data_IF_211458459640
#
_entry.id   IF_211458459640
#
_cell.length_a   1.000
_cell.length_b   1.000
_cell.length_c   1.000
_cell.angle_alpha   90.00
_cell.angle_beta   90.00
_cell.angle_gamma   90.00
#
_symmetry.space_group_name_H-M   'P 1'
#
loop_
_entity.id
_entity.type
_entity.pdbx_description
1 polymer ?
#
# COMPACT_ATOMS: atom_id res chain seq x y z
N UNK A 1 -23.93 -10.71 -5.53
CA UNK A 1 -23.75 -9.40 -3.88
C UNK A 1 -22.60 -8.62 -4.20
N UNK A 2 -22.76 -7.10 -3.83
CA UNK A 2 -21.62 -6.07 -4.22
C UNK A 2 -20.40 -5.95 -2.96
N UNK A 3 -19.75 -6.73 -2.59
CA UNK A 3 -18.50 -6.94 -1.90
C UNK A 3 -18.07 -5.30 -1.15
N UNK A 4 -18.27 -4.22 -2.43
CA UNK A 4 -17.81 -3.13 -1.89
C UNK A 4 -18.75 -2.41 -1.18
N UNK A 5 -19.84 -2.66 -0.73
CA UNK A 5 -20.93 -2.32 -0.14
C UNK A 5 -20.86 -2.70 1.32
N UNK A 6 -20.56 -3.91 1.91
CA UNK A 6 -20.11 -4.32 2.97
C UNK A 6 -18.45 -4.12 3.63
N UNK A 7 -18.00 -3.62 3.15
CA UNK A 7 -16.38 -3.35 3.52
C UNK A 7 -16.28 -2.32 3.90
N UNK A 8 -16.94 -1.19 3.63
CA UNK A 8 -16.89 0.37 3.61
C UNK A 8 -18.51 1.05 3.54
N UNK A 9 -19.25 0.75 4.47
CA UNK A 9 -20.67 1.31 5.01
C UNK A 9 -20.43 3.59 4.82
N UNK A 10 -19.71 3.71 4.40
CA UNK A 10 -19.38 5.47 4.30
C UNK A 10 -20.32 5.98 2.78
N UNK A 11 -21.43 6.17 3.22
CA UNK A 11 -22.07 6.57 1.98
C UNK A 11 -22.50 8.01 2.78
N UNK A 12 -21.28 9.02 2.97
CA UNK A 12 -21.89 10.53 3.38
C UNK A 12 -21.30 11.36 2.20
N UNK A 13 -22.25 12.79 2.03
CA UNK A 13 -22.00 13.71 0.91
C UNK A 13 -20.48 14.32 1.35
N UNK A 14 -19.56 14.17 -0.01
CA UNK A 14 -18.34 14.39 0.28
C UNK A 14 -18.05 15.98 0.43
N UNK A 15 -18.77 16.95 1.63
CA UNK A 15 -18.73 18.07 1.49
C UNK A 15 -18.18 18.70 2.78
N UNK A 16 -17.43 17.79 3.59
CA UNK A 16 -16.72 18.17 4.69
C UNK A 16 -15.35 17.34 4.86
N UNK A 17 -14.24 17.97 5.23
CA UNK A 17 -13.26 17.79 5.46
C UNK A 17 -13.34 16.95 6.46
N UNK A 18 -12.64 15.49 5.97
CA UNK A 18 -12.18 14.40 6.47
C UNK A 18 -11.30 14.92 7.52
N UNK A 19 -11.40 15.23 8.86
CA UNK A 19 -10.40 15.54 10.00
C UNK A 19 -9.51 14.46 9.61
N UNK A 20 -7.89 14.61 9.89
CA UNK A 20 -7.24 13.96 9.45
C UNK A 20 -7.11 12.43 10.48
N UNK A 21 -7.56 12.34 11.47
CA UNK A 21 -7.77 11.43 12.54
C UNK A 21 -8.88 10.16 12.21
N UNK A 22 -9.90 10.57 10.86
CA UNK A 22 -10.56 9.08 10.44
C UNK A 22 -10.29 8.41 9.59
N UNK A 23 -9.02 9.06 8.40
CA UNK A 23 -9.14 8.40 6.88
C UNK A 23 -7.02 7.33 7.36
N UNK A 24 -6.77 7.52 8.94
CA UNK A 24 -5.23 7.06 9.11
C UNK A 24 -5.85 6.17 9.88
N UNK A 25 -7.31 5.75 10.39
CA UNK A 25 -7.90 4.17 10.86
C UNK A 25 -7.68 3.12 10.90
N UNK A 26 -7.82 3.25 9.05
CA UNK A 26 -7.39 1.97 8.43
C UNK A 26 -6.66 1.82 6.84
N UNK A 27 -5.51 1.90 6.78
CA UNK A 27 -4.75 1.72 5.22
C UNK A 27 -5.47 0.59 4.51
N UNK A 28 -5.12 0.66 3.09
CA UNK A 28 -4.82 -0.26 1.91
C UNK A 28 -4.56 -0.04 1.16
N UNK A 29 -3.58 -1.09 0.21
CA UNK A 29 -2.46 -0.27 -0.24
C UNK A 29 -3.33 0.27 -2.09
N UNK A 30 -4.46 -0.74 -2.06
CA UNK A 30 -5.21 -0.73 -3.69
C UNK A 30 -6.14 0.21 -3.32
N UNK A 31 -6.50 1.42 -2.51
CA UNK A 31 -7.15 2.41 -2.42
C UNK A 31 -6.79 3.71 -2.23
N UNK A 32 -7.65 4.59 -2.24
CA UNK A 32 -7.11 5.93 -1.77
C UNK A 32 -7.08 6.02 -0.29
N UNK A 33 -5.64 6.65 -0.14
CA UNK A 33 -5.37 6.39 1.27
C UNK A 33 -6.47 7.39 1.67
N UNK A 34 -7.20 8.39 1.26
CA UNK A 34 -7.91 9.23 2.12
C UNK A 34 -9.43 8.97 2.03
N UNK A 35 -10.24 8.81 0.41
CA UNK A 35 -11.70 8.19 0.71
C UNK A 35 -11.73 7.33 0.12
N UNK A 36 -10.86 6.30 0.17
CA UNK A 36 -11.08 4.79 0.64
C UNK A 36 -11.12 4.16 -1.13
N UNK A 37 -11.65 5.09 -2.17
CA UNK A 37 -11.90 4.94 -3.56
C UNK A 37 -11.22 3.91 -4.28
N UNK A 38 -11.85 2.49 -4.62
CA UNK A 38 -10.82 1.57 -5.20
C UNK A 38 -10.26 2.11 -6.66
N UNK A 39 -9.29 1.71 -7.36
CA UNK A 39 -8.74 1.75 -8.86
C UNK A 39 -10.00 1.09 -9.89
N UNK A 40 -10.96 0.62 -9.14
CA UNK A 40 -11.74 0.48 -10.28
C UNK A 40 -12.42 1.78 -10.59
N UNK A 41 -12.60 2.65 -9.22
CA UNK A 41 -13.74 4.22 -9.22
C UNK A 41 -12.66 4.97 -9.69
N UNK A 42 -11.50 5.06 -9.54
CA UNK A 42 -10.46 6.16 -9.87
C UNK A 42 -9.35 5.50 -10.15
N UNK A 43 -8.07 6.44 -10.66
CA UNK A 43 -6.73 6.14 -11.17
C UNK A 43 -6.36 6.72 -9.74
N UNK A 44 -5.93 5.81 -9.28
CA UNK A 44 -4.81 5.66 -7.58
C UNK A 44 -3.19 6.06 -8.69
N UNK A 45 -2.35 7.59 -7.89
CA UNK A 45 -1.55 8.22 -8.12
C UNK A 45 -0.61 7.38 -6.65
N UNK A 46 0.26 6.23 -6.91
CA UNK A 46 1.14 5.95 -5.96
C UNK A 46 1.91 6.92 -5.73
N UNK A 47 2.81 7.61 -4.81
CA UNK A 47 3.44 8.11 -3.60
C UNK A 47 4.87 7.89 -5.05
N UNK A 48 5.79 8.68 -5.00
CA UNK A 48 6.47 8.45 -6.15
C UNK A 48 8.04 8.28 -5.10
N UNK A 49 8.19 8.50 -4.23
CA UNK A 49 8.74 8.41 -3.21
C UNK A 49 8.98 7.05 -2.30
N UNK A 50 8.58 7.03 -1.66
CA UNK A 50 8.13 5.22 -0.99
C UNK A 50 7.23 4.22 -1.94
N UNK A 51 6.81 4.65 -2.53
CA UNK A 51 5.62 3.87 -3.90
C UNK A 51 5.06 2.63 -2.44
N UNK A 52 5.07 3.18 -1.03
CA UNK A 52 3.70 2.01 -0.53
C UNK A 52 2.59 2.49 0.07
N UNK A 53 2.13 3.75 -0.58
CA UNK A 53 0.52 4.53 -0.62
C UNK A 53 0.56 5.26 -1.83
N UNK A 54 -0.82 4.97 -1.87
CA UNK A 54 -1.97 5.68 -3.08
C UNK A 54 -3.14 6.78 -2.54
N UNK A 55 -2.82 7.91 -3.59
CA UNK A 55 -4.35 8.59 -3.66
C UNK A 55 -5.06 8.76 -4.77
N UNK A 56 -6.00 8.87 -4.96
CA UNK A 56 -7.09 9.78 -6.25
C UNK A 56 -6.41 10.54 -6.63
N UNK A 57 -6.06 11.87 -6.10
CA UNK A 57 -5.63 13.12 -6.74
C UNK A 57 -4.40 13.86 -5.79
N UNK A 58 -3.98 14.71 -6.09
CA UNK A 58 -3.09 15.66 -6.10
C UNK A 58 -3.07 16.09 -4.57
N UNK A 59 -4.50 16.55 -4.48
CA UNK A 59 -5.08 17.26 -3.45
C UNK A 59 -5.40 16.18 -2.06
N UNK A 60 -5.37 14.98 -2.61
CA UNK A 60 -5.81 13.80 -1.05
C UNK A 60 -4.61 13.29 -0.90
N UNK A 61 -3.23 13.80 -2.24
CA UNK A 61 -1.28 13.32 -1.70
C UNK A 61 -1.38 14.94 -0.84
N UNK A 62 -1.66 15.70 -0.90
CA UNK A 62 -1.44 17.01 -0.03
C UNK A 62 -1.84 17.21 1.15
N UNK A 63 -3.13 16.59 1.28
CA UNK A 63 -4.40 17.14 2.36
C UNK A 63 -3.28 15.27 3.31
N UNK A 64 -2.86 14.66 3.00
CA UNK A 64 -2.18 14.00 4.12
C UNK A 64 -0.61 13.74 3.84
N UNK A 65 -0.05 15.05 3.09
CA UNK A 65 1.53 14.98 3.06
C UNK A 65 2.29 14.99 4.75
N UNK A 66 1.59 15.71 5.60
CA UNK A 66 2.42 16.39 6.87
C UNK A 66 2.57 14.98 7.46
N UNK A 67 1.33 14.10 7.41
CA UNK A 67 1.79 12.89 8.13
C UNK A 67 2.18 11.73 7.57
N UNK A 68 2.35 11.55 6.16
CA UNK A 68 3.12 11.09 5.54
C UNK A 68 4.60 11.24 5.83
N UNK A 69 5.05 12.19 5.73
CA UNK A 69 6.61 12.88 5.13
C UNK A 69 7.65 12.42 5.76
N UNK A 70 7.31 12.23 7.02
CA UNK A 70 8.39 11.12 8.04
C UNK A 70 8.59 9.87 7.49
N UNK A 71 7.16 9.18 7.61
CA UNK A 71 7.56 7.51 6.89
C UNK A 71 8.18 7.68 5.59
N UNK A 72 8.06 8.51 4.91
CA UNK A 72 8.22 8.64 3.33
C UNK A 72 9.49 8.58 3.43
N UNK A 73 10.18 9.80 4.20
CA UNK A 73 11.68 10.18 3.71
C UNK A 73 12.28 8.48 4.88
N UNK A 74 11.81 7.82 5.90
CA UNK A 74 12.81 6.74 6.22
C UNK A 74 12.25 6.07 5.26
N UNK A 75 11.34 5.38 4.63
CA UNK A 75 11.30 4.51 3.30
C UNK A 75 12.35 4.36 2.58
N UNK A 76 11.96 6.25 1.66
CA UNK A 76 13.09 6.65 0.74
C UNK A 76 14.26 6.31 0.77
N UNK A 77 14.69 6.35 2.25
CA UNK A 77 15.99 6.52 2.48
C UNK A 77 16.95 4.78 2.37
N UNK A 78 15.65 4.09 3.07
CA UNK A 78 16.17 2.82 2.82
C UNK A 78 16.34 2.16 1.35
N UNK A 79 15.11 2.31 0.82
CA UNK A 79 15.27 1.96 -1.08
C UNK A 79 16.17 2.50 -1.61
N UNK A 80 16.93 3.41 -1.05
CA UNK A 80 17.86 4.62 -2.32
C UNK A 80 19.48 4.15 -1.42
N UNK A 81 19.50 2.95 -0.29
CA UNK A 81 20.08 2.50 -0.03
C UNK A 81 20.67 0.69 -0.22
N UNK A 82 18.82 0.33 -1.30
CA UNK A 82 18.87 -1.05 -1.44
C UNK A 82 17.94 -0.99 -2.47
N UNK A 83 18.65 -0.48 -3.66
CA UNK A 83 18.04 0.07 -5.06
C UNK A 83 17.14 -1.44 -5.75
N UNK A 84 17.67 -2.70 -5.35
CA UNK A 84 17.20 -3.86 -5.57
C UNK A 84 15.47 -4.63 -4.98
N UNK A 85 15.66 -4.01 -3.72
CA UNK A 85 14.58 -4.07 -2.73
C UNK A 85 12.96 -4.39 -3.62
N UNK A 86 12.94 -3.43 -4.53
CA UNK A 86 11.48 -3.66 -4.83
C UNK A 86 11.48 -4.38 -6.11
N UNK A 87 12.67 -4.14 -6.61
CA UNK A 87 12.20 -5.17 -8.58
C UNK A 87 12.51 -6.64 -7.93
N UNK A 88 13.72 -7.33 -7.08
CA UNK A 88 13.80 -7.93 -6.62
C UNK A 88 12.90 -9.28 -6.32
N UNK A 89 13.33 -10.68 -7.03
CA UNK A 89 12.07 -12.05 -6.73
C UNK A 89 12.65 -12.36 -5.54
N UNK A 90 12.04 -12.75 -4.55
CA UNK A 90 12.32 -13.05 -2.93
C UNK A 90 11.46 -14.72 -3.59
N UNK A 91 12.09 -15.68 -3.08
CA UNK A 91 11.58 -17.07 -1.97
C UNK A 91 10.71 -16.29 -1.02
N UNK A 92 9.76 -16.80 -0.48
CA UNK A 92 8.79 -16.47 0.83
C UNK A 92 9.54 -16.74 1.90
N UNK A 93 10.83 -17.37 2.27
CA UNK A 93 11.77 -17.17 3.23
C UNK A 93 12.60 -16.25 3.48
N UNK A 94 13.28 -15.94 2.02
CA UNK A 94 14.06 -14.97 2.48
C UNK A 94 13.05 -12.74 2.30
N UNK A 95 11.68 -13.08 1.52
CA UNK A 95 11.19 -12.39 1.25
C UNK A 95 11.11 -11.75 3.55
N UNK A 96 10.55 -12.77 3.85
CA UNK A 96 9.95 -12.80 4.96
C UNK A 96 11.67 -11.93 5.84
N UNK A 97 12.86 -12.23 5.86
CA UNK A 97 13.60 -11.83 6.20
C UNK A 97 14.24 -10.34 6.11
N UNK A 98 14.42 -9.97 4.36
CA UNK A 98 14.23 -8.85 3.87
C UNK A 98 12.81 -8.14 4.64
N UNK A 99 12.06 -8.44 4.66
CA UNK A 99 11.19 -7.48 4.99
C UNK A 99 11.02 -7.13 6.42
N UNK A 100 11.58 -7.67 7.23
CA UNK A 100 11.56 -7.71 8.65
C UNK A 100 12.99 -6.77 8.80
N UNK A 101 14.36 -6.71 8.10
CA UNK A 101 15.40 -5.69 8.28
C UNK A 101 14.47 -4.39 7.84
N UNK A 102 13.89 -4.53 6.76
CA UNK A 102 13.25 -3.44 6.29
C UNK A 102 11.88 -2.39 7.53
N UNK A 103 11.33 -3.35 7.58
CA UNK A 103 10.58 -2.45 8.70
C UNK A 103 11.84 -2.54 10.07
N UNK A 104 12.45 -3.07 10.11
CA UNK A 104 13.17 -2.29 11.48
C UNK A 104 14.26 -1.27 11.20
N UNK A 105 14.45 -1.31 10.09
CA UNK A 105 15.35 -0.15 9.09
C UNK A 105 14.14 1.45 9.30
N UNK A 106 13.06 1.19 9.15
CA UNK A 106 12.56 2.45 8.83
C UNK A 106 11.85 2.45 10.46
N UNK A 107 11.43 1.57 11.14
CA UNK A 107 11.35 2.10 12.68
C UNK A 107 12.72 2.87 13.03
N UNK A 108 13.98 2.19 13.33
CA UNK A 108 14.74 2.99 13.98
C UNK A 108 15.54 4.25 13.12
N UNK A 109 15.13 4.54 11.59
CA UNK A 109 15.48 5.93 11.06
C UNK A 109 14.25 6.94 11.79
N UNK A 110 12.91 6.22 11.65
CA UNK A 110 11.64 7.26 11.83
C UNK A 110 11.71 7.82 13.46
N UNK A 111 12.62 7.14 14.31
CA UNK A 111 13.16 7.59 15.66
C UNK A 111 11.47 8.18 16.52
N UNK A 112 10.81 7.30 16.14
CA UNK A 112 9.40 7.04 17.05
C UNK A 112 8.46 6.11 16.82
N UNK A 113 7.28 5.75 17.50
CA UNK A 113 6.51 4.45 17.11
C UNK A 113 5.66 5.18 16.14
N UNK A 114 5.83 3.75 15.12
CA UNK A 114 4.50 4.12 14.04
C UNK A 114 3.20 4.44 14.32
N UNK A 115 2.78 5.06 13.53
CA UNK A 115 1.19 5.44 13.62
C UNK A 115 0.38 4.13 12.99
N UNK A 116 -0.51 3.55 13.39
CA UNK A 116 -1.41 2.31 13.30
C UNK A 116 -1.79 2.26 12.05
N UNK A 117 -1.42 2.99 10.50
CA UNK A 117 -1.87 3.51 9.14
C UNK A 117 -0.26 3.06 8.72
N UNK A 118 0.76 3.41 9.75
CA UNK A 118 2.11 2.96 9.03
C UNK A 118 2.42 1.76 9.33
N UNK A 119 2.07 0.89 9.93
CA UNK A 119 2.33 -0.35 10.27
C UNK A 119 1.72 -1.06 9.48
N UNK A 120 0.36 -0.73 9.03
CA UNK A 120 -0.70 -1.40 7.98
C UNK A 120 0.09 -1.47 6.60
N UNK A 121 0.87 -0.10 6.89
CA UNK A 121 1.60 -0.13 4.94
C UNK A 121 2.46 -1.07 5.00
N UNK A 122 3.20 -2.09 5.90
CA UNK A 122 4.10 -2.77 6.14
C UNK A 122 3.21 -4.13 5.77
N UNK A 123 2.22 -4.37 6.64
CA UNK A 123 1.40 -5.28 6.83
C UNK A 123 0.83 -5.94 5.39
N UNK A 124 0.69 -4.83 4.64
CA UNK A 124 -0.57 -4.87 3.72
C UNK A 124 0.68 -4.18 2.30
N UNK A 125 1.98 -4.51 2.37
CA UNK A 125 2.88 -4.17 1.21
C UNK A 125 2.55 -5.47 0.05
N UNK A 126 2.23 -4.50 -0.61
CA UNK A 126 1.67 -4.80 -2.54
C UNK A 126 3.05 -5.75 -2.72
N UNK A 127 2.67 -6.78 -3.12
CA UNK A 127 3.43 -7.88 -3.64
C UNK A 127 2.77 -8.71 -4.74
N UNK A 128 3.69 -9.66 -5.48
CA UNK A 128 3.43 -10.85 -5.99
C UNK A 128 3.35 -11.70 -5.34
N UNK A 129 1.94 -12.52 -4.96
CA UNK A 129 1.76 -13.58 -4.00
C UNK A 129 2.29 -14.82 -5.00
N UNK A 130 3.29 -14.89 -5.68
CA UNK A 130 3.64 -16.33 -6.00
C UNK A 130 5.40 -15.93 -5.79
N UNK A 131 5.90 -14.92 -6.68
CA UNK A 131 7.32 -14.14 -6.30
C UNK A 131 7.95 -13.24 -5.67
N UNK A 132 6.79 -12.36 -4.86
CA UNK A 132 7.47 -11.57 -4.10
C UNK A 132 7.91 -10.15 -4.50
N UNK A 133 7.97 -10.04 -5.48
CA UNK A 133 8.31 -8.96 -6.27
C UNK A 133 7.03 -7.79 -6.10
N UNK A 134 7.74 -6.29 -6.19
CA UNK A 134 6.91 -5.63 -5.33
C UNK A 134 6.08 -4.60 -6.79
N UNK A 135 7.13 -4.33 -7.93
CA UNK A 135 6.60 -3.94 -8.98
C UNK A 135 5.80 -4.29 -10.07
N UNK A 136 5.61 -3.72 -10.45
CA UNK A 136 4.44 -3.96 -11.92
C UNK A 136 3.35 -4.89 -11.63
N UNK A 137 2.37 -4.87 -10.71
CA UNK A 137 1.66 -5.37 -10.06
C UNK A 137 0.10 -5.33 -10.28
N UNK A 138 -0.57 -6.23 -11.04
CA UNK A 138 -2.00 -6.03 -10.83
C UNK A 138 -2.89 -6.59 -9.65
N UNK A 139 -3.75 -6.08 -9.20
CA UNK A 139 -5.00 -6.46 -8.09
C UNK A 139 -5.84 -7.22 -8.59
N UNK A 140 -6.31 -8.27 -7.36
CA UNK A 140 -7.24 -9.02 -8.14
C UNK A 140 -8.19 -8.26 -8.01
N UNK A 141 -9.27 -7.99 -8.72
CA UNK A 141 -10.06 -7.74 -8.84
C UNK A 141 -11.68 -8.37 -7.93
N UNK A 142 -11.67 -9.49 -7.96
CA UNK A 142 -12.83 -9.84 -6.76
C UNK A 142 -12.52 -9.77 -5.51
N UNK A 143 -11.33 -9.82 -5.13
CA UNK A 143 -10.93 -9.81 -3.45
C UNK A 143 -10.23 -8.14 -3.48
N UNK A 144 -9.52 -7.83 -4.33
CA UNK A 144 -8.49 -6.71 -4.06
C UNK A 144 -7.55 -6.29 -3.22
N UNK A 145 -7.42 -7.54 -2.70
CA UNK A 145 -6.37 -7.81 -1.42
C UNK A 145 -5.31 -8.75 -1.76
N UNK A 146 -5.30 -9.41 -3.14
CA UNK A 146 -4.08 -9.94 -3.47
C UNK A 146 -3.37 -9.04 -5.04
N UNK A 147 -2.34 -9.02 -4.69
CA UNK A 147 -1.52 -8.71 -6.26
C UNK A 147 -0.39 -9.77 -6.89
N UNK A 148 -0.53 -9.90 -8.41
CA UNK A 148 0.08 -10.81 -8.86
C UNK A 148 0.92 -10.13 -10.12
N UNK A 149 1.61 -10.67 -10.13
CA UNK A 149 2.72 -9.96 -11.61
C UNK A 149 2.21 -10.54 -12.93
N UNK A 150 2.90 -9.50 -14.23
CA UNK A 150 2.15 -10.49 -15.35
C UNK A 150 2.65 -11.31 -15.67
N UNK A 151 3.65 -11.72 -15.30
CA UNK A 151 4.69 -13.37 -15.77
C UNK A 151 3.40 -14.74 -14.66
N UNK A 152 2.95 -14.34 -13.45
CA UNK A 152 2.63 -15.16 -12.93
C UNK A 152 0.38 -14.85 -12.86
N UNK A 153 0.53 -14.44 -13.72
CA UNK A 153 -1.12 -13.98 -13.97
C UNK A 153 -1.75 -15.39 -13.96
N UNK A 154 -1.52 -16.49 -15.06
CA UNK A 154 -2.08 -17.63 -15.48
C UNK A 154 -2.37 -18.85 -13.80
N UNK A 155 -1.01 -18.68 -13.39
CA UNK A 155 -0.56 -19.17 -12.38
C UNK A 155 -1.61 -18.61 -10.78
N UNK A 156 -1.54 -17.67 -10.87
CA UNK A 156 -2.81 -16.79 -10.29
C UNK A 156 -4.05 -17.13 -10.37
N UNK A 157 -4.43 -17.19 -11.66
CA UNK A 157 -5.93 -17.56 -11.96
C UNK A 157 -6.30 -18.59 -10.88
N UNK A 158 -5.38 -19.62 -11.74
CA UNK A 158 -5.64 -21.01 -11.22
C UNK A 158 -6.62 -21.48 -9.79
N UNK A 159 -4.91 -21.16 -8.74
CA UNK A 159 -5.08 -21.01 -7.55
C UNK A 159 -5.64 -20.31 -6.71
N UNK A 160 -6.10 -19.10 -7.30
CA UNK A 160 -7.43 -17.77 -6.88
C UNK A 160 -8.67 -17.89 -7.20
N UNK A 161 -9.53 -18.94 -6.71
CA UNK A 161 -10.90 -18.85 -7.19
C UNK A 161 -12.07 -17.79 -6.36
#
# INVERSE_FOLDING_TARGET
MNITKRLFPYTRPWDHILDSVHYNKIFHPNLCHVCKKTREVVNLITCNRCFFISYCSEDHKNLHFLQHREICTAIEKYLKDNPEYLTHRFSQEEWLEVHDDFYQSVKQNLGRELERYEEQMFIFTRLCFICYQQTRLYSCKKCLSIDYCLEHKEEFEQRHE
#
